data_IF_011825690361
#
_entry.id   IF_011825690361
#
_cell.length_a   1.000
_cell.length_b   1.000
_cell.length_c   1.000
_cell.angle_alpha   90.00
_cell.angle_beta   90.00
_cell.angle_gamma   90.00
#
_symmetry.space_group_name_H-M   'P 1'
#
loop_
_entity.id
_entity.type
_entity.pdbx_description
1 polymer ?
#
# COMPACT_ATOMS: atom_id res chain seq x y z
N UNK A 1 -20.16 15.48 11.19
CA UNK A 1 -19.68 14.65 10.35
C UNK A 1 -18.35 15.59 9.68
N UNK A 2 -18.52 16.93 9.30
CA UNK A 2 -17.35 17.91 8.15
C UNK A 2 -16.50 18.05 9.14
N UNK A 3 -15.97 17.97 10.54
CA UNK A 3 -14.85 18.49 11.46
C UNK A 3 -13.93 16.97 11.15
N UNK A 4 -14.68 15.79 10.82
CA UNK A 4 -13.63 14.60 10.69
C UNK A 4 -13.17 14.70 9.38
N UNK A 5 -13.07 15.18 8.76
CA UNK A 5 -13.07 15.30 7.19
C UNK A 5 -12.06 16.00 6.52
N UNK A 6 -10.60 16.23 6.49
CA UNK A 6 -10.05 16.78 5.13
C UNK A 6 -10.39 16.53 3.13
N UNK A 7 -11.10 17.24 2.49
CA UNK A 7 -10.63 16.58 1.21
C UNK A 7 -9.58 17.59 0.27
N UNK A 8 -8.64 17.59 0.31
CA UNK A 8 -7.97 17.66 -0.03
C UNK A 8 -7.56 18.05 -1.74
N UNK A 9 -8.54 17.57 -2.14
CA UNK A 9 -9.00 17.30 -4.14
C UNK A 9 -7.47 16.73 -4.51
N UNK A 10 -7.39 17.44 -5.83
CA UNK A 10 -6.44 16.54 -6.51
C UNK A 10 -4.71 17.11 -6.20
N UNK A 11 -4.12 16.02 -5.84
CA UNK A 11 -2.66 15.91 -5.49
C UNK A 11 -1.90 15.79 -6.67
N UNK A 12 -0.64 16.37 -6.70
CA UNK A 12 0.43 16.10 -7.84
C UNK A 12 1.93 15.93 -6.89
N UNK A 13 2.69 15.25 -7.95
CA UNK A 13 4.19 15.01 -7.40
C UNK A 13 4.26 14.94 -5.73
N UNK A 14 5.11 15.98 -5.35
CA UNK A 14 5.42 16.06 -4.05
C UNK A 14 4.03 16.32 -2.61
N UNK A 15 2.82 17.05 -3.38
CA UNK A 15 1.87 16.90 -2.58
C UNK A 15 1.45 15.72 -2.07
N UNK A 16 1.52 14.47 -2.94
CA UNK A 16 1.28 13.31 -2.98
C UNK A 16 1.63 12.88 -1.42
N UNK A 17 2.99 12.88 -1.94
CA UNK A 17 4.28 12.38 -0.98
C UNK A 17 3.97 13.00 0.77
N UNK A 18 3.68 14.23 0.66
CA UNK A 18 3.62 15.26 1.88
C UNK A 18 2.30 14.30 2.68
N UNK A 19 1.51 14.18 2.48
CA UNK A 19 0.38 13.91 2.52
C UNK A 19 0.25 12.39 3.04
N UNK A 20 0.78 11.62 1.92
CA UNK A 20 1.35 9.86 3.00
C UNK A 20 2.15 10.42 4.10
N UNK A 21 3.26 11.37 4.10
CA UNK A 21 3.92 10.88 5.18
C UNK A 21 3.18 11.44 6.45
N UNK A 22 2.70 12.44 6.33
CA UNK A 22 1.53 12.80 7.13
C UNK A 22 0.56 12.26 8.00
N UNK A 23 0.07 11.01 7.35
CA UNK A 23 -1.13 10.22 7.62
C UNK A 23 -0.34 8.98 8.49
N UNK A 24 -1.17 8.43 9.67
CA UNK A 24 -1.05 7.46 10.06
C UNK A 24 -1.63 6.11 9.97
N UNK A 25 -2.09 6.26 9.24
CA UNK A 25 -2.72 5.05 8.30
C UNK A 25 -2.94 5.20 7.06
N UNK A 26 -2.62 4.34 6.07
CA UNK A 26 -3.28 4.54 4.42
C UNK A 26 -4.43 3.48 3.99
N UNK A 27 -5.72 3.67 3.84
CA UNK A 27 -6.68 3.03 3.54
C UNK A 27 -7.07 2.72 2.16
N UNK A 28 -6.94 1.32 1.27
CA UNK A 28 -7.88 1.11 0.62
C UNK A 28 -8.68 -0.07 -0.20
N UNK A 29 -9.84 0.57 0.28
CA UNK A 29 -11.00 -0.65 0.14
C UNK A 29 -11.44 -0.86 -1.04
N UNK A 30 -10.51 -0.95 -2.23
CA UNK A 30 -11.01 -1.18 -3.15
C UNK A 30 -12.09 -2.82 -3.37
N UNK A 31 -13.06 -2.23 -3.98
CA UNK A 31 -13.57 -3.49 -4.67
C UNK A 31 -12.99 -4.15 -6.36
N UNK A 32 -12.40 -3.53 -6.52
CA UNK A 32 -11.39 -3.94 -8.05
C UNK A 32 -10.46 -3.21 -8.06
N UNK A 33 -9.14 -3.81 -8.07
CA UNK A 33 -7.71 -2.60 -7.88
C UNK A 33 -6.84 -3.99 -9.00
N UNK A 34 -6.48 -3.50 -10.03
CA UNK A 34 -5.64 -4.19 -11.04
C UNK A 34 -4.08 -4.81 -10.46
N UNK A 35 -3.58 -3.62 -9.62
CA UNK A 35 -2.57 -3.38 -9.10
C UNK A 35 -2.29 -2.88 -7.76
N UNK A 36 -2.78 -1.93 -7.76
CA UNK A 36 -2.43 -0.72 -6.33
C UNK A 36 -1.47 -0.71 -6.27
N UNK A 37 -0.58 0.27 -6.71
CA UNK A 37 0.82 1.28 -6.86
C UNK A 37 0.39 1.96 -5.48
N UNK A 38 -0.18 2.59 -5.34
CA UNK A 38 -1.04 3.86 -3.80
C UNK A 38 -0.85 3.10 -2.64
N UNK A 39 -0.85 2.37 -2.00
CA UNK A 39 -0.26 1.16 -0.84
C UNK A 39 1.42 1.21 -1.04
N UNK A 40 1.61 0.98 -1.67
CA UNK A 40 3.52 1.16 -2.13
C UNK A 40 4.01 1.83 -1.52
N UNK A 41 3.47 3.09 -2.14
CA UNK A 41 3.92 4.55 -2.06
C UNK A 41 3.86 5.10 -1.02
N UNK A 42 2.47 4.65 0.58
CA UNK A 42 2.27 4.57 1.32
C UNK A 42 3.22 3.98 2.41
N UNK A 43 3.57 2.85 1.84
CA UNK A 43 4.45 1.83 2.86
C UNK A 43 5.88 2.45 2.68
N UNK A 44 6.08 2.68 1.11
CA UNK A 44 7.93 3.22 1.19
C UNK A 44 8.34 4.23 2.10
N UNK A 45 7.38 5.52 2.52
CA UNK A 45 7.53 6.35 3.62
C UNK A 45 7.07 6.15 4.91
N UNK A 46 6.88 4.97 4.99
CA UNK A 46 6.88 4.39 6.35
C UNK A 46 5.14 4.33 6.61
N UNK A 47 4.09 4.47 5.92
CA UNK A 47 2.89 4.37 6.54
C UNK A 47 2.34 3.17 6.37
N UNK A 48 2.13 2.14 7.93
CA UNK A 48 1.16 1.37 7.18
C UNK A 48 -0.14 1.28 6.92
N UNK A 49 -0.23 0.18 5.86
CA UNK A 49 -1.41 0.32 5.25
C UNK A 49 -2.27 -1.12 5.16
N UNK A 50 -4.14 -0.64 4.87
CA UNK A 50 -5.31 -1.54 5.13
C UNK A 50 -5.55 -1.65 3.33
N UNK A 51 -5.61 -2.99 3.17
CA UNK A 51 -5.71 -3.31 1.61
C UNK A 51 -7.12 -3.77 1.45
N UNK A 52 -7.92 -3.98 0.50
CA UNK A 52 -8.52 -5.02 0.12
C UNK A 52 -8.24 -6.35 -0.19
N UNK A 53 -8.47 -7.25 0.11
CA UNK A 53 -7.93 -8.60 -0.48
C UNK A 53 -8.04 -8.56 -1.90
N UNK A 54 -9.02 -8.14 -2.63
CA UNK A 54 -9.34 -8.13 -3.95
C UNK A 54 -8.19 -7.13 -4.71
N UNK A 55 -7.06 -6.19 -4.44
CA UNK A 55 -6.74 -5.99 -4.84
C UNK A 55 -5.54 -6.88 -5.33
N UNK A 56 -4.67 -6.34 -6.64
CA UNK A 56 -3.55 -7.35 -7.20
C UNK A 56 -2.48 -7.20 -6.70
N UNK A 57 -2.04 -6.22 -5.91
CA UNK A 57 -0.55 -5.92 -4.65
C UNK A 57 -1.12 -7.08 -3.19
N UNK A 58 -2.22 -7.25 -2.80
CA UNK A 58 -2.29 -8.42 -1.76
C UNK A 58 -1.82 -9.75 -2.30
N UNK A 59 -1.45 -10.10 -3.66
CA UNK A 59 -1.03 -11.16 -3.51
C UNK A 59 0.96 -11.13 -3.26
N UNK A 60 1.15 -10.01 -3.56
CA UNK A 60 2.82 -9.89 -3.08
C UNK A 60 3.47 -9.01 -2.02
N UNK A 61 2.64 -7.93 -1.56
CA UNK A 61 2.50 -7.76 -0.01
C UNK A 61 1.89 -8.41 0.93
N UNK A 62 3.02 -8.78 2.23
CA UNK A 62 2.85 -9.46 3.74
C UNK A 62 3.17 -8.65 5.05
N UNK A 63 3.58 -7.69 4.64
CA UNK A 63 3.51 -6.50 5.84
C UNK A 63 2.50 -6.16 5.73
N UNK A 64 1.16 -6.34 5.68
CA UNK A 64 0.04 -5.09 5.23
C UNK A 64 -1.40 -6.22 5.63
N UNK A 65 -2.05 -5.06 6.30
CA UNK A 65 -3.14 -5.49 6.57
C UNK A 65 -4.18 -5.59 5.75
N UNK A 66 -4.79 -7.21 5.54
CA UNK A 66 -5.82 -7.32 4.37
C UNK A 66 -7.33 -7.60 5.05
N UNK A 67 -7.95 -6.67 4.53
CA UNK A 67 -9.48 -7.40 4.63
C UNK A 67 -10.36 -7.31 3.53
N UNK A 68 -11.27 -7.90 4.02
CA UNK A 68 -12.97 -7.93 3.13
C UNK A 68 -13.22 -6.27 2.27
N UNK A 69 -13.73 -6.18 0.84
CA UNK A 69 -13.95 -4.24 1.12
C UNK A 69 -15.41 -4.52 1.61
N UNK A 70 -15.94 -4.98 2.34
CA UNK A 70 -17.26 -5.39 3.05
C UNK A 70 -17.54 -4.99 4.28
N UNK A 71 -16.24 -5.82 4.37
CA UNK A 71 -16.11 -5.96 5.95
C UNK A 71 -16.01 -3.98 6.90
N UNK A 72 -16.96 -3.78 6.88
CA UNK A 72 -16.58 -2.34 7.63
C UNK A 72 -15.88 -2.21 9.25
N UNK A 73 -16.23 -3.05 9.78
CA UNK A 73 -15.86 -3.65 10.91
C UNK A 73 -14.08 -4.03 10.93
N UNK A 74 -13.94 -4.94 10.35
CA UNK A 74 -12.60 -5.08 10.34
C UNK A 74 -11.25 -4.60 9.82
N UNK A 75 -12.18 -3.13 8.92
CA UNK A 75 -11.46 -2.06 8.36
C UNK A 75 -11.15 -1.23 9.73
N UNK A 76 -12.30 -0.63 10.27
CA UNK A 76 -12.37 -0.03 12.08
C UNK A 76 -11.37 -0.86 13.25
N UNK A 77 -11.40 -1.95 13.04
CA UNK A 77 -10.30 -2.57 14.09
C UNK A 77 -9.18 -2.69 13.98
N UNK A 78 -8.78 -3.05 12.18
CA UNK A 78 -7.10 -2.59 11.68
C UNK A 78 -6.92 -1.13 12.18
N UNK A 79 -7.95 -0.01 11.63
CA UNK A 79 -7.39 1.29 12.05
C UNK A 79 -6.91 1.69 13.20
N UNK A 80 -7.87 1.08 14.47
CA UNK A 80 -7.76 1.02 15.78
C UNK A 80 -6.49 0.49 16.31
N UNK A 81 -6.05 -0.69 15.88
CA UNK A 81 -5.47 -1.80 16.16
C UNK A 81 -3.87 -0.99 16.01
N UNK A 82 -3.79 -0.70 14.56
CA UNK A 82 -2.04 0.27 14.00
C UNK A 82 -2.35 1.82 15.32
N UNK A 83 -3.46 2.26 15.56
CA UNK A 83 -3.57 3.53 16.17
C UNK A 83 -2.78 3.38 17.56
N UNK A 84 -3.38 2.18 18.16
CA UNK A 84 -3.82 2.24 19.85
C UNK A 84 -2.70 1.08 19.96
N UNK A 85 -1.47 0.32 19.15
CA UNK A 85 -0.66 -0.87 19.33
C UNK A 85 0.52 -0.53 19.08
N UNK A 86 1.22 0.59 19.75
CA UNK A 86 2.69 0.97 19.35
C UNK A 86 3.40 0.30 18.83
N UNK A 87 3.62 -1.33 19.57
CA UNK A 87 4.50 -2.40 18.78
C UNK A 87 3.85 -2.56 16.93
N UNK A 88 2.39 -2.84 16.97
CA UNK A 88 2.24 -3.20 15.56
C UNK A 88 2.52 -2.22 14.77
N UNK A 89 2.15 -0.26 15.13
CA UNK A 89 2.38 -0.01 14.65
C UNK A 89 4.00 -0.03 14.17
N UNK A 90 5.02 0.07 14.68
CA UNK A 90 6.55 0.30 14.63
C UNK A 90 6.56 -1.58 13.64
N UNK A 91 6.11 -2.08 13.77
CA UNK A 91 6.65 -3.21 13.32
C UNK A 91 5.90 -3.06 11.57
N UNK A 92 4.95 -2.87 11.30
CA UNK A 92 4.23 -2.91 10.25
C UNK A 92 4.96 -1.19 9.06
N UNK A 93 4.92 -0.75 9.60
CA UNK A 93 6.00 0.95 9.28
C UNK A 93 7.32 0.37 8.75
N UNK A 94 8.23 -0.60 9.63
CA UNK A 94 9.28 -0.94 9.03
C UNK A 94 9.49 -2.57 8.25
N UNK A 95 8.68 -3.07 8.83
CA UNK A 95 8.99 -4.44 7.61
C UNK A 95 8.15 -4.01 6.37
N UNK A 96 6.56 -3.23 6.47
CA UNK A 96 6.30 -2.80 5.54
C UNK A 96 7.01 -1.94 4.30
N UNK A 97 7.71 -1.16 5.12
CA UNK A 97 8.70 -0.33 4.32
C UNK A 97 10.08 -1.23 3.55
N UNK A 98 10.59 -1.54 4.38
CA UNK A 98 11.54 -3.24 3.58
C UNK A 98 10.82 -4.06 2.64
N UNK A 99 10.12 -4.52 2.90
CA UNK A 99 9.36 -5.34 1.86
C UNK A 99 9.06 -4.72 0.35
N UNK A 100 8.37 -3.31 0.29
CA UNK A 100 8.50 -2.35 -0.87
C UNK A 100 9.61 -2.09 -1.13
N UNK A 101 10.71 -1.80 -0.43
CA UNK A 101 11.89 -1.19 -0.78
C UNK A 101 12.79 -2.40 -1.37
N UNK A 102 12.40 -3.79 -1.65
CA UNK A 102 12.71 -5.13 -2.43
C UNK A 102 11.92 -4.91 -3.91
N UNK A 103 10.41 -4.63 -4.01
CA UNK A 103 10.11 -4.64 -5.27
C UNK A 103 10.66 -3.39 -6.60
N UNK A 104 11.58 -3.55 -6.33
CA UNK A 104 12.46 -2.82 -7.79
C UNK A 104 11.88 -3.22 -8.93
N UNK A 105 11.57 -1.93 -9.85
CA UNK A 105 11.51 -1.87 -11.39
C UNK A 105 12.18 -2.23 -12.49
N UNK A 106 13.68 -2.38 -12.09
CA UNK A 106 14.22 -2.74 -12.44
C UNK A 106 14.37 -4.11 -12.84
N UNK A 107 14.17 -4.95 -11.31
CA UNK A 107 13.77 -6.50 -11.61
C UNK A 107 12.99 -6.87 -12.68
N UNK A 108 11.59 -6.34 -12.33
CA UNK A 108 10.48 -6.41 -13.58
C UNK A 108 11.18 -6.21 -14.82
N UNK A 109 11.44 -5.24 -15.01
CA UNK A 109 11.45 -4.72 -16.27
C UNK A 109 12.75 -5.79 -17.34
N UNK A 110 13.90 -6.01 -16.66
CA UNK A 110 14.62 -6.93 -16.75
C UNK A 110 14.38 -8.50 -17.19
N UNK A 111 12.73 -9.05 -16.23
CA UNK A 111 12.55 -9.99 -16.41
C UNK A 111 11.48 -10.24 -17.89
N UNK A 112 10.85 -9.07 -17.77
CA UNK A 112 10.12 -8.99 -19.73
C UNK A 112 11.33 -8.88 -20.93
N UNK A 113 12.32 -8.58 -20.03
CA UNK A 113 13.41 -8.49 -21.75
C UNK A 113 14.02 -9.91 -21.75
N UNK A 114 14.27 -10.14 -20.61
CA UNK A 114 14.36 -11.99 -20.41
C UNK A 114 13.50 -12.66 -21.50
N UNK A 115 12.04 -12.78 -21.46
CA UNK A 115 11.09 -13.24 -21.76
C UNK A 115 11.03 -13.45 -23.11
N UNK A 116 11.03 -11.98 -23.67
CA UNK A 116 11.34 -11.22 -25.44
C UNK A 116 12.35 -11.93 -25.97
N UNK A 117 14.03 -11.51 -24.96
CA UNK A 117 15.06 -12.53 -25.56
C UNK A 117 14.91 -13.94 -25.88
N UNK A 118 14.03 -14.68 -24.99
CA UNK A 118 13.73 -15.92 -25.02
C UNK A 118 12.98 -16.37 -26.59
N UNK A 119 11.86 -15.58 -26.61
CA UNK A 119 10.94 -15.48 -27.20
C UNK A 119 11.33 -15.50 -29.07
N UNK A 120 12.22 -14.43 -28.88
CA UNK A 120 12.93 -14.06 -30.36
C UNK A 120 14.52 -14.81 -30.73
N UNK A 121 14.76 -15.69 -29.85
CA UNK A 121 15.91 -16.56 -29.62
C UNK A 121 17.28 -15.32 -29.97
N UNK A 122 17.44 -14.52 -29.24
CA UNK A 122 18.82 -13.28 -28.91
C UNK A 122 19.20 -14.18 -28.50
#
# INVERSE_FOLDING_TARGET
>A
IADHFHFTGFLRGKQVYEMLKSSDVYMMPSVSEPFGISPLEAMQVGVPSIISKQSGCAEILNNVIKTDYWDVQAMADAVYSIVTYPSMYEYLKVEGKNEVDQIVWQKAGQKVINYYKEVLGW
#
